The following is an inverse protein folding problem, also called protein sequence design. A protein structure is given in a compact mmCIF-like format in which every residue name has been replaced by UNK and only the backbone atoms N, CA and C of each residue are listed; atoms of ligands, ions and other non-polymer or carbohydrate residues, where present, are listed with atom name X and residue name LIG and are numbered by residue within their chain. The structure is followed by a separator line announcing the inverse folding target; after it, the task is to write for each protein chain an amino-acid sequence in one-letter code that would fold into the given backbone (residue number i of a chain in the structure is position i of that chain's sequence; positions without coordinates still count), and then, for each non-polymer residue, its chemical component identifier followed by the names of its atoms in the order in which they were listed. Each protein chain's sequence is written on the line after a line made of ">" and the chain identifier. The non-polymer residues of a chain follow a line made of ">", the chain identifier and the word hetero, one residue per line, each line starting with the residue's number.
data_IF_216392921329
#
_entry.id   IF_216392921329
#
_cell.length_a   1.000
_cell.length_b   1.000
_cell.length_c   1.000
_cell.angle_alpha   90.00
_cell.angle_beta   90.00
_cell.angle_gamma   90.00
#
_symmetry.space_group_name_H-M   'P 1'
#
loop_
_entity.id
_entity.type
_entity.pdbx_description
1 polymer ?
#
# COMPACT_ATOMS: atom_id res chain seq x y z
N UNK A 1 25.02 31.65 49.17
CA UNK A 1 23.54 31.72 47.43
C UNK A 1 23.88 30.71 46.91
N UNK A 2 23.42 29.80 46.06
CA UNK A 2 23.62 28.74 45.10
C UNK A 2 21.77 28.62 44.55
N UNK A 3 21.62 28.97 43.82
CA UNK A 3 19.80 29.09 42.85
C UNK A 3 20.10 27.72 41.88
N UNK A 4 19.43 26.46 42.73
CA UNK A 4 19.26 25.21 41.59
C UNK A 4 18.31 25.69 41.07
N UNK A 5 18.23 25.88 40.23
CA UNK A 5 17.10 26.12 39.12
C UNK A 5 16.81 24.98 37.89
N UNK A 6 16.79 23.55 38.87
CA UNK A 6 16.21 22.21 38.27
C UNK A 6 15.10 22.49 37.34
N UNK A 7 16.08 22.42 35.98
CA UNK A 7 15.11 22.38 34.63
C UNK A 7 13.88 21.29 34.66
N UNK A 8 12.86 20.54 34.34
CA UNK A 8 12.31 19.64 34.26
C UNK A 8 12.68 19.20 32.66
N UNK A 9 12.96 17.83 32.86
CA UNK A 9 13.59 17.17 31.64
C UNK A 9 12.47 17.68 30.59
N UNK A 10 12.36 17.71 29.56
CA UNK A 10 12.18 18.00 28.12
C UNK A 10 12.13 16.50 27.46
N UNK A 11 11.18 15.64 27.61
CA UNK A 11 11.43 14.17 26.85
C UNK A 11 10.71 14.96 25.72
N UNK A 12 11.58 14.56 25.07
CA UNK A 12 11.82 14.81 23.30
C UNK A 12 10.81 13.70 23.00
N UNK A 13 9.68 13.88 23.08
CA UNK A 13 8.79 12.80 22.04
C UNK A 13 9.12 12.67 20.90
N UNK A 14 9.99 12.01 20.29
CA UNK A 14 10.34 11.30 19.10
C UNK A 14 9.30 11.08 18.16
N UNK A 15 8.86 12.63 17.29
CA UNK A 15 7.75 12.66 16.44
C UNK A 15 8.13 11.50 15.46
N UNK A 16 7.45 10.40 15.29
CA UNK A 16 8.17 9.23 13.88
C UNK A 16 8.07 10.24 12.80
N UNK A 17 9.51 10.25 12.13
CA UNK A 17 9.37 10.46 10.34
C UNK A 17 8.56 10.11 9.95
N UNK A 18 8.19 11.38 9.18
CA UNK A 18 6.97 10.93 8.18
C UNK A 18 7.84 9.25 7.00
N UNK A 19 6.78 8.60 7.19
CA UNK A 19 7.18 7.53 6.45
C UNK A 19 7.02 8.02 4.99
N UNK A 20 7.99 7.39 4.06
CA UNK A 20 8.08 7.62 2.57
C UNK A 20 7.52 6.19 1.93
N UNK A 21 6.29 6.55 1.26
CA UNK A 21 5.88 4.80 0.33
C UNK A 21 6.36 5.50 -1.42
N UNK A 22 6.96 4.30 -2.01
CA UNK A 22 7.05 4.84 -3.44
C UNK A 22 6.64 3.15 -3.76
N UNK A 23 5.51 3.57 -4.86
CA UNK A 23 4.96 2.11 -5.21
C UNK A 23 5.14 2.47 -6.65
N UNK A 24 6.23 2.08 -7.48
CA UNK A 24 6.12 1.75 -9.15
C UNK A 24 5.66 1.24 -9.38
N UNK A 25 5.27 1.54 -10.92
CA UNK A 25 4.52 0.81 -11.72
C UNK A 25 5.57 -0.48 -12.29
N UNK A 26 5.46 -1.68 -12.45
CA UNK A 26 6.40 -2.59 -13.20
C UNK A 26 5.79 -2.50 -14.78
N UNK A 27 6.79 -1.73 -15.27
CA UNK A 27 6.74 -2.11 -17.13
C UNK A 27 7.43 -2.98 -17.16
N UNK A 28 6.70 -4.07 -17.91
CA UNK A 28 6.85 -5.17 -18.83
C UNK A 28 7.38 -4.39 -20.02
N UNK A 29 8.43 -4.91 -20.80
CA UNK A 29 8.59 -4.45 -21.91
C UNK A 29 7.62 -5.48 -22.89
N UNK A 30 6.95 -4.57 -23.78
CA UNK A 30 5.97 -5.30 -25.19
C UNK A 30 7.03 -5.89 -25.88
N UNK A 31 7.72 -6.80 -25.47
CA UNK A 31 7.98 -8.22 -26.44
C UNK A 31 8.12 -9.26 -25.83
N UNK A 32 7.84 -10.12 -24.87
CA UNK A 32 8.59 -11.93 -24.83
C UNK A 32 7.05 -11.99 -25.18
N UNK A 33 7.05 -12.72 -26.40
CA UNK A 33 6.18 -14.09 -26.65
C UNK A 33 6.47 -15.19 -26.37
N UNK A 34 6.93 -15.38 -25.19
CA UNK A 34 6.61 -16.76 -24.05
C UNK A 34 5.70 -17.28 -24.24
N UNK A 35 4.90 -18.30 -25.10
CA UNK A 35 4.17 -19.19 -24.93
C UNK A 35 4.74 -20.33 -23.95
N UNK A 36 4.05 -19.96 -22.66
CA UNK A 36 3.81 -21.63 -22.06
C UNK A 36 2.67 -22.15 -22.18
N UNK A 37 2.38 -23.39 -22.63
CA UNK A 37 1.35 -23.91 -22.65
C UNK A 37 1.15 -24.67 -21.06
N UNK A 38 -0.65 -24.77 -21.09
CA UNK A 38 -0.88 -25.09 -19.61
C UNK A 38 -0.04 -26.53 -19.32
N UNK A 39 0.46 -26.89 -18.03
CA UNK A 39 0.87 -27.85 -17.27
C UNK A 39 -0.24 -28.85 -17.41
N UNK A 40 -0.67 -29.42 -18.56
CA UNK A 40 -1.64 -30.80 -18.27
C UNK A 40 -0.68 -31.79 -17.85
N UNK A 41 -1.26 -32.62 -16.52
CA UNK A 41 -0.52 -33.80 -15.45
C UNK A 41 -0.34 -34.54 -16.61
N UNK A 42 0.56 -35.21 -16.87
CA UNK A 42 0.82 -36.26 -17.98
C UNK A 42 1.87 -36.86 -17.19
N UNK A 43 1.71 -38.05 -17.05
CA UNK A 43 2.49 -39.13 -16.42
C UNK A 43 3.83 -39.03 -16.47
N UNK A 44 5.27 -38.42 -16.02
CA UNK A 44 6.35 -38.88 -16.41
C UNK A 44 7.23 -39.40 -15.86
N UNK A 45 7.37 -40.80 -16.58
CA UNK A 45 8.11 -41.63 -16.89
C UNK A 45 9.59 -41.33 -16.72
N UNK A 46 10.75 -41.25 -15.40
CA UNK A 46 12.01 -41.29 -15.24
C UNK A 46 12.57 -42.33 -16.75
N UNK A 47 13.32 -41.41 -17.33
CA UNK A 47 14.11 -42.09 -18.59
C UNK A 47 15.59 -42.47 -18.46
N UNK A 48 15.07 -43.70 -16.89
CA UNK A 48 16.30 -44.48 -16.44
C UNK A 48 15.85 -45.70 -16.09
N UNK A 49 15.24 -46.51 -16.91
CA UNK A 49 14.80 -48.01 -16.76
C UNK A 49 15.26 -48.21 -18.57
N UNK A 50 16.34 -48.34 -18.50
CA UNK A 50 16.80 -48.43 -20.08
C UNK A 50 16.49 -50.58 -20.12
N UNK A 51 16.06 -50.88 -21.52
CA UNK A 51 15.65 -51.99 -22.06
C UNK A 51 16.55 -53.02 -21.92
N UNK A 52 16.74 -53.38 -20.87
CA UNK A 52 17.24 -54.73 -20.07
C UNK A 52 15.96 -55.81 -20.60
N UNK A 53 16.42 -56.99 -21.25
CA UNK A 53 15.56 -57.94 -21.61
C UNK A 53 16.22 -59.14 -20.52
N UNK A 54 15.42 -59.50 -20.02
CA UNK A 54 14.60 -60.76 -18.75
C UNK A 54 15.02 -60.41 -17.37
N UNK A 55 13.57 -60.53 -16.57
CA UNK A 55 13.22 -60.18 -15.29
C UNK A 55 13.88 -60.88 -14.80
N UNK A 56 14.70 -59.35 -13.66
CA UNK A 56 14.88 -59.88 -12.38
C UNK A 56 14.63 -58.79 -11.65
N UNK A 57 13.86 -58.80 -10.66
CA UNK A 57 14.08 -57.42 -9.49
C UNK A 57 15.11 -57.66 -8.61
N UNK A 58 15.36 -56.91 -8.20
CA UNK A 58 16.65 -56.35 -7.11
C UNK A 58 15.92 -56.65 -5.67
N UNK A 59 16.40 -57.33 -4.83
CA UNK A 59 15.39 -57.24 -3.48
C UNK A 59 16.33 -55.96 -2.75
N UNK A 60 15.50 -54.40 -2.48
CA UNK A 60 15.90 -53.28 -2.02
C UNK A 60 14.93 -52.40 -1.43
N UNK A 61 13.91 -52.34 -2.93
CA UNK A 61 12.98 -51.17 -2.83
C UNK A 61 11.84 -51.46 -1.52
N UNK A 62 12.06 -51.15 -0.43
CA UNK A 62 11.01 -51.19 0.22
C UNK A 62 10.07 -50.01 -0.62
N UNK A 63 8.47 -50.29 -0.71
CA UNK A 63 7.40 -49.46 -0.91
C UNK A 63 7.79 -48.17 -0.07
N UNK A 64 7.74 -47.50 -0.11
CA UNK A 64 7.84 -45.99 1.12
C UNK A 64 6.38 -45.95 0.95
N UNK A 65 5.82 -45.68 2.12
CA UNK A 65 4.40 -45.51 2.43
C UNK A 65 4.25 -43.83 2.26
N UNK A 66 2.92 -43.85 1.21
CA UNK A 66 2.81 -42.30 0.64
C UNK A 66 2.11 -41.58 2.04
N UNK A 67 3.06 -40.55 2.60
CA UNK A 67 2.31 -39.77 3.71
C UNK A 67 1.33 -39.03 3.05
N UNK A 68 0.44 -39.31 3.25
CA UNK A 68 -1.12 -38.01 2.86
C UNK A 68 -1.17 -37.56 4.14
N UNK A 69 -1.12 -36.26 3.73
CA UNK A 69 -0.99 -35.27 5.03
C UNK A 69 -0.62 -34.46 5.13
N UNK A 70 -0.77 -33.27 4.69
CA UNK A 70 -0.55 -31.59 5.37
C UNK A 70 -1.82 -31.09 4.67
N UNK A 71 -2.95 -31.66 5.43
CA UNK A 71 -3.83 -30.24 5.22
C UNK A 71 -3.63 -28.87 6.12
N UNK A 72 -3.11 -28.13 5.04
CA UNK A 72 -2.78 -26.47 5.28
C UNK A 72 -3.89 -26.10 4.41
N UNK A 73 -5.07 -26.32 5.57
CA UNK A 73 -5.81 -24.90 5.93
C UNK A 73 -4.85 -23.34 5.78
N UNK A 74 -4.80 -22.85 4.89
CA UNK A 74 -3.74 -21.77 4.75
C UNK A 74 -4.81 -20.29 5.33
N UNK A 75 -4.67 -19.97 6.30
CA UNK A 75 -5.35 -18.99 6.67
C UNK A 75 -5.15 -17.75 5.95
N UNK A 76 -5.98 -17.40 4.71
CA UNK A 76 -5.12 -16.45 4.07
C UNK A 76 -5.37 -14.92 4.79
N UNK A 77 -4.96 -14.17 4.70
CA UNK A 77 -4.96 -12.91 5.88
C UNK A 77 -6.00 -12.03 5.50
N UNK A 78 -7.01 -11.98 6.12
CA UNK A 78 -8.03 -10.98 5.79
C UNK A 78 -7.89 -9.06 6.48
N UNK A 79 -8.36 -8.44 5.62
CA UNK A 79 -8.35 -6.87 5.58
C UNK A 79 -8.42 -6.74 7.38
N UNK A 80 -9.23 -7.16 8.32
CA UNK A 80 -8.84 -7.16 9.86
C UNK A 80 -7.55 -7.81 10.78
N UNK A 81 -6.83 -8.80 9.89
CA UNK A 81 -5.86 -8.59 10.33
C UNK A 81 -4.85 -8.28 9.72
N UNK A 82 -4.83 -7.03 9.30
CA UNK A 82 -3.32 -6.11 8.77
C UNK A 82 -3.63 -4.67 9.84
N UNK A 83 -4.04 -4.62 10.49
CA UNK A 83 -4.17 -3.62 11.51
C UNK A 83 -5.14 -2.41 11.78
N UNK A 84 -6.30 -2.23 10.37
CA UNK A 84 -6.46 -1.14 10.00
C UNK A 84 -7.49 -0.82 10.66
N UNK A 85 -8.09 0.45 10.78
CA UNK A 85 -8.91 1.82 11.53
C UNK A 85 -10.10 1.23 11.16
N UNK A 86 -11.17 1.01 12.53
CA UNK A 86 -12.34 0.44 12.13
C UNK A 86 -13.44 1.21 11.38
N UNK A 87 -13.83 2.39 11.09
CA UNK A 87 -14.14 3.20 9.86
C UNK A 87 -13.21 2.90 9.00
N UNK A 88 -12.60 2.69 8.30
CA UNK A 88 -11.87 1.88 7.14
C UNK A 88 -12.47 0.45 6.92
N UNK A 89 -12.34 -0.33 8.00
CA UNK A 89 -12.40 -1.64 7.82
C UNK A 89 -13.89 -1.66 7.40
N UNK A 90 -15.15 -0.42 7.85
CA UNK A 90 -16.47 -0.87 7.38
C UNK A 90 -16.40 -0.43 6.36
N UNK A 91 -15.41 0.67 5.64
CA UNK A 91 -15.95 1.14 4.36
C UNK A 91 -15.38 -0.04 3.16
N UNK A 92 -14.39 -0.80 3.63
CA UNK A 92 -13.92 -2.17 2.91
C UNK A 92 -14.95 -3.14 2.64
N UNK A 93 -15.28 -3.40 3.69
CA UNK A 93 -16.84 -4.25 3.73
C UNK A 93 -17.86 -3.81 3.16
N UNK A 94 -18.56 -2.45 3.02
CA UNK A 94 -19.31 -2.14 2.34
C UNK A 94 -18.80 -2.05 0.63
N UNK A 95 -18.13 -2.01 0.42
CA UNK A 95 -17.12 -1.88 -0.45
C UNK A 95 -17.17 -3.07 -1.52
N UNK A 96 -17.28 -4.49 -0.72
CA UNK A 96 -17.05 -5.48 -0.63
C UNK A 96 -15.75 -6.40 -1.10
N UNK A 97 -14.87 -5.57 -0.57
CA UNK A 97 -13.01 -5.73 -0.59
C UNK A 97 -13.48 -7.33 0.73
N UNK A 98 -13.22 -8.45 0.40
CA UNK A 98 -12.88 -9.61 0.61
C UNK A 98 -11.70 -10.37 1.31
N UNK A 99 -10.36 -10.07 0.14
CA UNK A 99 -9.16 -10.56 -0.07
C UNK A 99 -8.19 -9.38 0.12
N UNK A 100 -7.56 -9.38 0.79
CA UNK A 100 -6.45 -8.01 0.46
C UNK A 100 -5.46 -8.49 -0.20
N UNK A 101 -4.54 -7.64 -1.44
CA UNK A 101 -4.23 -8.31 -2.40
C UNK A 101 -2.32 -8.80 -2.14
N UNK A 102 -1.58 -9.67 -2.57
CA UNK A 102 -0.13 -9.73 -1.70
C UNK A 102 0.57 -8.28 -1.19
N UNK A 103 0.71 -7.00 -2.43
CA UNK A 103 1.13 -6.02 -2.38
C UNK A 103 0.34 -5.30 -0.84
N UNK A 104 -0.83 -5.36 -0.63
CA UNK A 104 -1.21 -4.92 0.52
C UNK A 104 -1.34 -5.75 1.48
N UNK A 105 -0.82 -6.86 1.67
CA UNK A 105 -0.62 -7.58 2.89
C UNK A 105 0.51 -7.21 3.40
N UNK A 106 1.79 -7.50 2.03
CA UNK A 106 3.35 -6.79 2.80
C UNK A 106 3.33 -5.78 2.81
N UNK A 107 2.61 -4.64 2.89
CA UNK A 107 2.78 -3.06 2.64
C UNK A 107 1.84 -2.53 3.77
N UNK A 108 0.75 -2.84 4.50
CA UNK A 108 -0.58 -2.19 5.27
C UNK A 108 0.30 -2.09 6.42
N UNK A 109 0.53 -3.23 7.68
CA UNK A 109 1.29 -3.14 8.57
C UNK A 109 2.46 -2.22 8.59
N UNK A 110 3.07 -2.76 7.40
CA UNK A 110 4.69 -1.65 7.62
C UNK A 110 4.25 -0.29 7.59
N UNK A 111 3.43 0.00 6.55
CA UNK A 111 3.07 1.60 6.80
C UNK A 111 2.14 2.25 8.15
N UNK A 112 1.64 1.24 8.73
CA UNK A 112 1.15 1.23 9.92
C UNK A 112 2.28 1.74 10.98
N UNK A 113 3.22 0.72 11.17
CA UNK A 113 4.34 1.03 12.04
C UNK A 113 4.95 2.24 11.81
N UNK A 114 4.00 2.84 10.12
CA UNK A 114 5.40 4.04 9.85
C UNK A 114 6.71 3.65 9.44
N UNK A 115 6.89 2.47 8.74
CA UNK A 115 8.13 2.69 8.05
C UNK A 115 8.33 2.32 7.06
N UNK A 116 9.03 2.56 6.14
CA UNK A 116 9.21 3.24 4.38
C UNK A 116 9.55 2.20 3.74
N UNK A 117 8.59 2.00 2.79
CA UNK A 117 8.43 0.80 1.52
C UNK A 117 8.24 1.34 0.59
N UNK A 118 9.02 0.53 -0.29
CA UNK A 118 9.52 0.58 -1.91
C UNK A 118 8.68 -0.54 -2.45
N UNK A 119 7.23 -0.50 -3.19
CA UNK A 119 6.44 -1.32 -3.64
C UNK A 119 6.16 -1.45 -5.26
N UNK A 120 6.37 -2.75 -5.57
CA UNK A 120 6.32 -2.98 -6.84
C UNK A 120 5.48 -4.05 -7.73
N UNK A 121 4.27 -3.45 -8.24
CA UNK A 121 2.85 -4.02 -8.46
C UNK A 121 2.64 -4.38 -10.24
N UNK A 122 1.50 -4.95 -11.05
CA UNK A 122 1.31 -4.19 -11.97
C UNK A 122 0.20 -3.78 -11.29
N UNK A 123 -0.16 -2.96 -12.66
CA UNK A 123 -2.19 -1.98 -12.75
C UNK A 123 -2.82 -2.71 -12.04
N UNK A 124 -3.59 -2.01 -11.43
CA UNK A 124 -5.12 -3.16 -11.01
C UNK A 124 -4.89 -4.44 -9.84
N UNK A 125 -3.68 -4.42 -9.34
CA UNK A 125 -3.60 -5.13 -8.35
C UNK A 125 -3.84 -4.76 -6.92
N UNK A 126 -4.47 -3.21 -6.69
CA UNK A 126 -5.17 -2.52 -5.71
C UNK A 126 -3.93 -1.69 -4.75
N UNK A 127 -3.07 -1.05 -5.17
CA UNK A 127 -1.89 -0.68 -4.87
C UNK A 127 -2.59 1.18 -4.26
N UNK A 128 -3.49 1.24 -4.85
CA UNK A 128 -4.71 2.67 -4.36
C UNK A 128 -4.55 2.14 -2.52
N UNK A 129 -5.35 1.07 -2.85
CA UNK A 129 -6.00 0.58 -1.31
C UNK A 129 -4.27 0.44 -0.29
N UNK A 130 -3.54 -0.04 -1.05
CA UNK A 130 -2.15 -0.72 -0.53
C UNK A 130 -1.41 1.11 0.37
N UNK A 131 -1.94 2.12 -0.03
CA UNK A 131 -1.31 3.25 1.12
C UNK A 131 -2.21 4.25 1.54
N UNK A 132 -3.62 4.19 1.05
CA UNK A 132 -4.73 5.14 1.12
C UNK A 132 -5.20 4.45 2.68
N UNK A 133 -5.47 3.14 2.51
CA UNK A 133 -5.49 2.70 3.69
C UNK A 133 -5.56 2.59 5.26
N UNK A 134 -3.57 2.81 4.97
CA UNK A 134 -2.88 3.02 6.23
C UNK A 134 -2.93 3.98 6.81
N UNK A 135 -2.77 5.13 5.40
CA UNK A 135 -2.79 6.76 5.55
C UNK A 135 -4.61 7.06 6.07
N UNK A 136 -5.33 6.57 5.74
CA UNK A 136 -6.53 6.75 6.65
C UNK A 136 -6.62 6.30 8.15
N UNK A 137 -6.25 5.43 8.05
CA UNK A 137 -5.95 4.69 9.46
C UNK A 137 -5.04 5.36 10.93
N UNK A 138 -4.22 6.02 9.95
CA UNK A 138 -3.52 6.87 11.54
C UNK A 138 -3.70 8.62 10.80
N UNK A 139 -4.30 8.95 9.68
CA UNK A 139 -5.07 10.15 9.91
C UNK A 139 -5.84 10.83 10.77
N UNK A 140 -5.36 11.92 11.81
CA UNK A 140 -6.51 13.10 12.89
C UNK A 140 -7.05 14.14 12.10
N UNK A 141 -8.74 13.39 11.77
CA UNK A 141 -9.58 14.42 11.21
C UNK A 141 -9.69 15.39 11.86
N UNK A 142 -9.37 15.80 13.47
CA UNK A 142 -9.77 17.27 13.90
C UNK A 142 -8.34 17.61 13.96
N UNK A 143 -6.85 17.80 12.89
CA UNK A 143 -6.43 18.55 12.65
C UNK A 143 -6.76 19.19 11.53
N UNK A 144 -6.65 20.44 11.00
CA UNK A 144 -6.46 21.34 9.47
C UNK A 144 -5.00 21.25 9.32
N UNK A 145 -4.30 20.47 9.56
CA UNK A 145 -2.63 20.64 8.90
C UNK A 145 -2.96 19.34 7.59
N UNK A 146 -2.10 19.63 6.71
CA UNK A 146 -2.13 18.50 5.75
C UNK A 146 -0.88 17.70 6.49
N UNK A 147 -1.28 16.18 6.26
CA UNK A 147 -1.12 14.96 6.88
C UNK A 147 -0.61 13.75 6.22
N UNK A 148 -0.82 14.17 4.77
CA UNK A 148 -0.35 13.18 3.71
C UNK A 148 -0.57 13.86 2.08
N UNK A 149 0.65 12.99 1.90
CA UNK A 149 0.62 14.11 0.29
C UNK A 149 0.76 12.66 -0.64
N UNK A 150 -0.13 12.51 -1.30
CA UNK A 150 0.19 12.04 -2.90
C UNK A 150 0.59 12.52 -4.04
N UNK A 151 1.73 12.17 -4.66
CA UNK A 151 2.22 12.61 -6.07
C UNK A 151 1.94 12.01 -6.58
N UNK A 152 1.37 12.54 -7.79
CA UNK A 152 1.26 11.38 -9.08
C UNK A 152 1.20 11.76 -10.42
N UNK A 153 1.66 11.44 -11.37
CA UNK A 153 2.50 11.90 -13.00
C UNK A 153 1.12 12.94 -14.03
N UNK A 154 0.03 12.24 -13.78
CA UNK A 154 -0.90 12.82 -14.98
C UNK A 154 -2.17 13.48 -13.67
N UNK A 155 -3.18 14.56 -14.08
CA UNK A 155 -4.00 14.73 -13.42
C UNK A 155 -4.89 13.86 -13.18
N UNK A 156 -5.46 13.16 -14.36
CA UNK A 156 -6.24 12.02 -14.07
C UNK A 156 -6.08 10.88 -13.61
N UNK A 157 -4.91 10.81 -13.12
CA UNK A 157 -4.40 9.49 -11.56
C UNK A 157 -4.73 10.20 -10.66
N UNK A 158 -4.36 12.03 -10.52
CA UNK A 158 -4.78 12.55 -9.31
C UNK A 158 -6.42 12.72 -9.29
N UNK A 159 -7.21 12.36 -10.07
CA UNK A 159 -8.65 12.39 -9.40
C UNK A 159 -8.83 11.04 -9.46
N UNK A 160 -8.52 10.47 -10.18
CA UNK A 160 -8.55 8.48 -9.82
C UNK A 160 -8.11 8.41 -8.02
N UNK A 161 -6.96 8.76 -7.71
CA UNK A 161 -6.19 8.80 -6.78
C UNK A 161 -7.44 9.10 -5.46
N UNK A 162 -7.67 10.46 -5.39
CA UNK A 162 -8.68 11.36 -5.06
C UNK A 162 -10.16 10.81 -4.55
N UNK A 163 -10.64 10.23 -5.51
CA UNK A 163 -11.90 9.82 -5.43
C UNK A 163 -11.72 8.28 -4.83
N UNK A 164 -10.75 7.66 -4.92
CA UNK A 164 -10.38 6.36 -4.03
C UNK A 164 -10.05 6.46 -2.93
N UNK A 165 -9.14 7.28 -2.10
CA UNK A 165 -9.46 8.14 -1.21
C UNK A 165 -11.04 8.59 -0.43
N UNK A 166 -11.69 8.87 -1.52
CA UNK A 166 -13.48 9.64 -0.97
C UNK A 166 -14.18 8.36 -0.94
N UNK A 167 -14.31 7.57 -1.07
CA UNK A 167 -14.74 5.90 -1.26
C UNK A 167 -14.09 5.40 0.10
N UNK A 168 -12.74 5.15 0.26
CA UNK A 168 -12.48 4.55 1.36
C UNK A 168 -13.02 5.28 3.09
N UNK A 169 -12.86 6.42 2.82
CA UNK A 169 -13.08 7.39 3.51
C UNK A 169 -14.74 7.66 4.23
N UNK A 170 -15.21 7.00 3.17
CA UNK A 170 -16.96 7.78 3.54
C UNK A 170 -17.24 7.62 5.42
N UNK A 171 -16.52 6.85 5.73
CA UNK A 171 -16.77 6.76 7.47
C UNK A 171 -15.58 7.43 8.40
N UNK A 172 -15.73 8.59 7.81
CA UNK A 172 -14.17 9.37 8.70
C UNK A 172 -15.19 11.07 8.20
N UNK A 173 -16.20 11.21 9.15
CA UNK A 173 -16.43 12.65 9.12
C UNK A 173 -15.01 13.96 9.66
N UNK A 174 -15.54 14.73 8.60
CA UNK A 174 -14.70 15.62 9.01
C UNK A 174 -13.27 16.02 7.90
N UNK A 175 -12.93 14.39 7.26
CA UNK A 175 -11.53 14.55 6.55
C UNK A 175 -12.02 15.12 5.38
N UNK A 176 -11.06 15.78 4.50
CA UNK A 176 -10.66 16.54 2.98
C UNK A 176 -9.56 16.19 2.70
N UNK A 177 -9.97 15.32 1.40
CA UNK A 177 -8.58 15.21 0.38
C UNK A 177 -9.26 16.21 -0.73
N UNK A 178 -7.71 16.69 -0.65
CA UNK A 178 -7.75 17.96 -1.70
C UNK A 178 -7.10 16.95 -3.10
N UNK A 179 -7.74 17.40 -4.61
CA UNK A 179 -6.57 17.17 -5.47
C UNK A 179 -6.36 18.83 -5.85
N UNK A 180 -4.73 18.42 -6.18
CA UNK A 180 -3.98 19.82 -6.74
C UNK A 180 -3.47 19.88 -7.70
N UNK A 181 -3.68 19.83 -8.93
CA UNK A 181 -3.10 19.88 -10.32
C UNK A 181 -3.60 21.33 -11.22
N UNK A 182 -2.07 20.92 -12.27
CA UNK A 182 -2.18 22.37 -13.32
C UNK A 182 -3.05 22.44 -13.98
N UNK A 183 -3.70 23.97 -14.73
CA UNK A 183 -4.69 24.14 -15.48
C UNK A 183 -6.11 23.96 -14.55
N UNK A 184 -6.49 23.95 -13.81
CA UNK A 184 -7.10 24.47 -13.21
C UNK A 184 -6.71 25.64 -12.39
N UNK A 185 -8.20 26.79 -12.09
CA UNK A 185 -7.27 28.05 -11.02
C UNK A 185 -7.15 27.79 -10.04
N UNK A 186 -5.95 28.82 -8.95
CA UNK A 186 -5.73 28.80 -7.87
C UNK A 186 -6.96 28.64 -6.60
N UNK A 187 -7.54 29.23 -6.94
CA UNK A 187 -8.72 29.65 -5.75
C UNK A 187 -10.04 28.58 -5.66
N UNK A 188 -10.02 27.59 -6.05
CA UNK A 188 -10.29 26.01 -5.44
C UNK A 188 -9.47 25.36 -4.73
N UNK A 189 -8.43 25.18 -5.39
CA UNK A 189 -7.33 24.52 -4.62
C UNK A 189 -6.93 25.30 -3.41
N UNK A 190 -6.63 26.80 -3.50
CA UNK A 190 -6.89 28.00 -1.93
C UNK A 190 -7.47 27.51 -1.04
N UNK A 191 -8.89 27.75 -1.59
CA UNK A 191 -10.03 27.48 -0.54
C UNK A 191 -10.11 25.87 -0.09
N UNK A 192 -9.54 24.83 -0.49
CA UNK A 192 -9.40 23.46 -0.06
C UNK A 192 -8.78 23.44 0.94
N UNK A 193 -7.44 24.36 0.85
CA UNK A 193 -5.98 24.07 1.22
C UNK A 193 -6.34 24.88 2.69
N UNK A 194 -7.32 26.21 2.76
CA UNK A 194 -7.73 27.09 3.89
C UNK A 194 -9.38 26.06 4.62
N UNK A 195 -9.86 25.53 4.07
CA UNK A 195 -10.92 24.20 4.71
C UNK A 195 -9.81 23.31 6.10
N UNK A 196 -8.10 22.98 5.83
CA UNK A 196 -7.73 21.77 6.24
C UNK A 196 -7.74 20.64 5.84
N UNK A 197 -7.39 20.60 4.34
CA UNK A 197 -7.34 19.45 3.69
C UNK A 197 -6.25 18.28 4.00
N UNK A 198 -6.76 17.48 5.01
CA UNK A 198 -5.89 16.58 5.89
C UNK A 198 -4.59 15.94 4.66
N UNK A 199 -5.45 15.11 3.43
CA UNK A 199 -4.55 14.13 2.74
C UNK A 199 -5.02 15.51 1.33
N UNK A 200 -3.29 15.42 0.75
CA UNK A 200 -3.49 16.15 -0.85
C UNK A 200 -2.83 15.20 -1.73
N UNK A 201 -3.69 15.34 -3.01
CA UNK A 201 -3.10 14.46 -3.79
C UNK A 201 -2.78 15.49 -5.18
N UNK A 202 -1.45 15.31 -5.74
CA UNK A 202 -1.39 16.35 -6.82
C UNK A 202 0.28 16.08 -7.76
N UNK A 203 -0.33 16.78 -8.88
CA UNK A 203 0.77 16.88 -9.67
C UNK A 203 2.14 17.43 -9.07
N UNK A 204 3.25 16.90 -9.55
CA UNK A 204 4.12 17.46 -8.50
C UNK A 204 4.68 19.02 -9.06
N UNK A 205 4.80 19.53 -10.38
CA UNK A 205 4.46 21.01 -10.58
C UNK A 205 3.64 21.79 -10.01
N UNK A 206 2.31 21.68 -9.92
CA UNK A 206 0.96 22.18 -8.84
C UNK A 206 1.75 22.23 -7.57
N UNK A 207 1.89 20.90 -6.97
CA UNK A 207 2.16 20.92 -5.69
C UNK A 207 3.30 22.08 -5.46
N UNK A 208 4.89 21.62 -6.18
CA UNK A 208 5.83 22.68 -6.14
C UNK A 208 5.03 24.29 -5.76
N UNK A 209 4.24 24.58 -6.75
CA UNK A 209 4.02 26.47 -7.15
C UNK A 209 3.52 26.77 -5.45
N UNK A 210 1.93 25.91 -5.12
CA UNK A 210 1.94 25.66 -3.88
C UNK A 210 2.78 25.95 -2.65
N UNK A 211 3.61 25.07 -2.39
CA UNK A 211 4.82 25.46 -1.73
C UNK A 211 5.82 26.53 -1.73
N UNK A 212 6.34 27.28 -3.00
CA UNK A 212 7.28 27.97 -3.05
C UNK A 212 6.09 29.35 -2.72
N UNK A 213 4.62 29.69 -2.99
CA UNK A 213 3.63 30.51 -2.78
C UNK A 213 4.08 30.39 -1.28
N UNK A 214 3.81 29.51 -0.04
CA UNK A 214 3.53 29.46 0.85
C UNK A 214 2.32 29.09 1.43
N UNK A 215 1.28 28.88 0.11
CA UNK A 215 0.27 28.40 0.55
C UNK A 215 -0.75 27.36 0.69
N UNK A 216 0.56 26.03 0.99
CA UNK A 216 0.42 24.88 1.22
C UNK A 216 1.70 24.63 2.09
N UNK A 217 1.61 24.20 3.52
CA UNK A 217 2.37 24.08 4.33
C UNK A 217 2.11 22.46 4.82
N UNK A 218 3.77 21.81 5.07
CA UNK A 218 3.66 20.24 4.92
C UNK A 218 4.39 20.16 6.33
N UNK A 219 4.47 21.35 7.37
CA UNK A 219 5.06 21.02 8.60
C UNK A 219 4.21 19.89 9.26
N UNK A 220 2.93 19.81 9.39
CA UNK A 220 2.13 18.13 9.92
C UNK A 220 2.47 17.27 8.67
N UNK A 221 3.26 17.15 7.78
CA UNK A 221 3.39 15.52 7.04
C UNK A 221 3.48 14.39 7.98
N UNK A 222 3.10 13.45 7.70
CA UNK A 222 3.27 12.29 8.39
C UNK A 222 3.48 11.33 7.41
N UNK A 223 3.26 11.45 6.05
CA UNK A 223 3.32 10.33 5.02
C UNK A 223 3.29 10.98 3.49
N UNK A 224 4.19 10.63 2.47
CA UNK A 224 5.03 10.81 1.47
C UNK A 224 4.17 9.30 0.55
N UNK A 225 3.54 9.72 -0.34
CA UNK A 225 3.46 8.54 -1.43
C UNK A 225 3.71 8.83 -2.76
N UNK A 226 4.70 8.17 -3.72
CA UNK A 226 5.22 8.90 -4.65
C UNK A 226 4.18 7.45 -5.85
N UNK A 227 3.14 7.44 -6.67
CA UNK A 227 2.96 6.94 -7.42
C UNK A 227 3.33 7.04 -9.06
#
# INVERSE_FOLDING_TARGET
>A
MQIDVGLPDLVHQHQPAAGTVVIGQQFEPRSALAIHPPTVNVPYRPRWCAEGRRGRLSPGCRAGTVFSGVTESEDQPTFHDLGLGTAVLRALTELGYEVPSPIQVGTIPALLEGRDVVGLAQTGTGKTAAFALPILSRIDVRSTSTQALVLAPTRELVLQVAEAFGRYAHHLPGLHVLPVYGGQAYAPQLAGIRRGAQVVVGTPGRVIDHLERGTLDLGGLRMLVLD
#
